data_IF_479901178795
#
_entry.id   IF_479901178795
#
_cell.length_a   1.000
_cell.length_b   1.000
_cell.length_c   1.000
_cell.angle_alpha   90.00
_cell.angle_beta   90.00
_cell.angle_gamma   90.00
#
_symmetry.space_group_name_H-M   'P 1'
#
loop_
_entity.id
_entity.type
_entity.pdbx_description
1 polymer ?
#
# COMPACT_ATOMS: atom_id res chain seq x y z
N UNK A 1 -11.87 -39.02 59.79
CA UNK A 1 -11.68 -37.41 60.02
C UNK A 1 -10.40 -37.20 59.09
N UNK A 2 -10.58 -36.74 57.82
CA UNK A 2 -11.58 -36.62 57.16
C UNK A 2 -11.31 -37.00 55.35
N UNK A 3 -12.05 -36.90 54.78
CA UNK A 3 -12.42 -37.46 53.29
C UNK A 3 -11.68 -36.39 52.41
N UNK A 4 -11.31 -36.57 51.20
CA UNK A 4 -11.96 -36.50 50.30
C UNK A 4 -11.07 -37.03 48.69
N UNK A 5 -11.91 -37.71 48.50
CA UNK A 5 -11.24 -38.26 46.86
C UNK A 5 -11.78 -37.25 45.72
N UNK A 6 -10.84 -37.83 44.51
CA UNK A 6 -11.62 -37.46 42.98
C UNK A 6 -10.47 -37.74 42.10
N UNK A 7 -9.33 -38.89 41.89
CA UNK A 7 -10.19 -40.38 40.56
C UNK A 7 -10.69 -38.89 39.63
N UNK A 8 -9.88 -39.96 38.42
CA UNK A 8 -10.17 -39.94 36.80
C UNK A 8 -9.32 -39.20 36.33
N UNK A 9 -7.91 -40.04 35.66
CA UNK A 9 -7.63 -40.78 34.78
C UNK A 9 -8.70 -40.25 33.47
N UNK A 10 -8.02 -40.64 31.83
CA UNK A 10 -6.97 -42.02 31.24
C UNK A 10 -6.87 -41.32 30.11
N UNK A 11 -5.33 -40.94 29.73
CA UNK A 11 -4.39 -42.03 28.92
C UNK A 11 -4.95 -41.80 27.40
N UNK A 12 -4.27 -41.14 26.47
CA UNK A 12 -3.54 -42.26 25.34
C UNK A 12 -2.45 -41.33 24.74
N UNK A 13 -1.21 -41.46 24.53
CA UNK A 13 0.40 -41.10 23.79
C UNK A 13 0.00 -41.64 22.43
N UNK A 14 -0.26 -40.35 21.72
CA UNK A 14 0.19 -40.64 20.16
C UNK A 14 1.68 -39.68 19.77
N UNK A 15 2.63 -40.79 19.46
CA UNK A 15 3.76 -40.44 18.47
C UNK A 15 3.28 -39.14 17.30
N UNK A 16 4.48 -37.72 17.23
CA UNK A 16 3.87 -37.52 16.07
C UNK A 16 5.63 -37.24 15.74
N UNK A 17 6.04 -38.50 15.08
CA UNK A 17 7.41 -38.21 14.35
C UNK A 17 6.83 -37.59 13.28
N UNK A 18 7.19 -35.92 13.11
CA UNK A 18 7.46 -35.32 11.69
C UNK A 18 8.31 -34.47 12.42
N UNK A 19 9.49 -34.85 12.00
CA UNK A 19 10.30 -33.92 11.47
C UNK A 19 9.84 -33.39 10.24
N UNK A 20 9.06 -31.37 10.25
CA UNK A 20 9.08 -31.13 9.54
C UNK A 20 9.21 -29.26 9.38
N UNK A 21 10.36 -29.55 9.83
CA UNK A 21 10.67 -28.07 9.55
C UNK A 21 10.23 -27.55 8.26
N UNK A 22 9.65 -26.51 8.12
CA UNK A 22 9.12 -25.83 6.83
C UNK A 22 8.49 -24.41 7.59
N UNK A 23 9.46 -23.20 8.24
CA UNK A 23 9.46 -22.26 8.22
C UNK A 23 9.56 -21.71 6.57
N UNK A 24 8.22 -22.10 5.90
CA UNK A 24 8.32 -21.37 4.38
C UNK A 24 8.32 -19.98 4.56
N UNK A 25 9.81 -18.97 4.27
CA UNK A 25 9.86 -18.02 3.81
C UNK A 25 9.67 -18.24 2.74
N UNK A 26 8.83 -18.05 1.87
CA UNK A 26 8.16 -18.09 0.84
C UNK A 26 9.13 -16.73 -0.21
N UNK A 27 10.38 -16.13 0.78
CA UNK A 27 11.28 -15.75 -0.19
C UNK A 27 12.49 -15.53 -1.24
N UNK A 28 12.79 -17.20 -0.11
CA UNK A 28 13.86 -17.87 -0.71
C UNK A 28 13.62 -18.84 -2.17
N UNK A 29 12.94 -19.18 -2.59
CA UNK A 29 12.50 -20.32 -3.21
C UNK A 29 12.42 -20.17 -4.83
N UNK A 30 12.54 -18.88 -5.04
CA UNK A 30 12.48 -18.48 -6.53
C UNK A 30 11.20 -18.37 -7.51
N UNK A 31 10.22 -19.01 -6.45
CA UNK A 31 8.99 -18.71 -7.05
C UNK A 31 7.98 -17.44 -7.19
N UNK A 32 7.67 -17.14 -8.34
CA UNK A 32 6.78 -16.13 -8.51
C UNK A 32 4.83 -16.42 -8.64
N UNK A 33 4.16 -15.64 -8.31
CA UNK A 33 2.74 -16.00 -8.06
C UNK A 33 2.16 -15.23 -9.12
N UNK A 34 1.15 -16.01 -10.53
CA UNK A 34 0.73 -14.85 -11.08
C UNK A 34 -0.49 -14.95 -10.61
N UNK A 35 -1.19 -13.24 -10.33
CA UNK A 35 -2.15 -13.10 -10.05
C UNK A 35 -3.35 -12.33 -11.38
N UNK A 36 -4.34 -13.04 -11.34
CA UNK A 36 -5.13 -11.98 -12.80
C UNK A 36 -5.75 -10.92 -11.68
N UNK A 37 -6.35 -9.93 -12.74
CA UNK A 37 -6.44 -8.98 -12.52
C UNK A 37 -7.69 -8.83 -11.11
N UNK A 38 -9.05 -9.65 -12.07
CA UNK A 38 -10.78 -10.53 -11.24
C UNK A 38 -10.41 -10.90 -10.29
N UNK A 39 -9.37 -11.87 -9.64
CA UNK A 39 -9.16 -13.20 -8.96
C UNK A 39 -8.58 -12.40 -7.07
N UNK A 40 -9.44 -13.03 -6.07
CA UNK A 40 -8.84 -12.03 -4.81
C UNK A 40 -7.40 -12.71 -4.51
N UNK A 41 -7.20 -13.81 -5.28
CA UNK A 41 -5.58 -14.55 -4.68
C UNK A 41 -6.00 -15.58 -3.27
N UNK A 42 -4.87 -15.86 -2.90
CA UNK A 42 -4.48 -16.14 -1.81
C UNK A 42 -4.19 -15.38 -0.53
N UNK A 43 -5.08 -16.04 0.47
CA UNK A 43 -4.69 -15.15 2.04
C UNK A 43 -5.49 -13.88 2.16
N UNK A 44 -6.33 -13.57 1.60
CA UNK A 44 -7.13 -12.18 1.99
C UNK A 44 -6.90 -11.64 3.09
N UNK A 45 -6.74 -10.23 3.11
CA UNK A 45 -6.89 -8.96 4.40
C UNK A 45 -8.44 -9.13 4.50
N UNK A 46 -9.21 -8.62 3.23
CA UNK A 46 -10.70 -8.22 3.23
C UNK A 46 -11.03 -8.99 1.94
N UNK A 47 -12.77 -8.76 1.90
CA UNK A 47 -13.32 -8.98 0.86
C UNK A 47 -12.74 -7.85 -0.05
N UNK A 48 -13.17 -8.31 -1.38
CA UNK A 48 -12.84 -7.03 -3.00
C UNK A 48 -13.19 -6.25 -2.46
N UNK A 49 -12.39 -4.91 -2.44
CA UNK A 49 -12.83 -3.10 -2.75
C UNK A 49 -12.24 -3.11 -4.44
N UNK A 50 -12.02 -3.62 -4.97
CA UNK A 50 -12.14 -2.80 -6.63
C UNK A 50 -13.65 -2.76 -7.06
N UNK A 51 -13.35 -1.83 -8.23
CA UNK A 51 -14.30 -1.46 -8.64
C UNK A 51 -14.63 -2.34 -10.19
N UNK A 52 -15.64 -2.83 -10.70
CA UNK A 52 -15.91 -3.11 -11.88
C UNK A 52 -15.24 -1.99 -13.13
N UNK A 53 -14.24 -2.52 -13.54
CA UNK A 53 -13.32 -1.62 -14.33
C UNK A 53 -12.34 -2.16 -15.44
N UNK A 54 -12.46 -1.82 -16.73
CA UNK A 54 -11.03 -2.89 -17.62
C UNK A 54 -10.58 -1.83 -17.97
N UNK A 55 -9.04 -1.90 -17.65
CA UNK A 55 -8.36 -0.94 -18.67
C UNK A 55 -7.08 -1.76 -19.67
N UNK A 56 -7.13 -1.40 -21.29
CA UNK A 56 -6.31 -2.02 -21.88
C UNK A 56 -4.61 -1.86 -21.21
N UNK A 57 -4.30 -3.32 -21.56
CA UNK A 57 -2.60 -3.44 -21.03
C UNK A 57 -2.24 -2.41 -22.18
N UNK A 58 -0.95 -2.05 -21.83
CA UNK A 58 0.03 -1.11 -22.58
C UNK A 58 1.25 -1.63 -22.52
N UNK A 59 1.91 -2.11 -23.90
CA UNK A 59 3.33 -2.52 -23.72
C UNK A 59 4.51 -1.44 -23.41
N UNK A 60 5.48 -1.44 -22.29
CA UNK A 60 6.20 -1.11 -22.49
C UNK A 60 7.11 -0.60 -23.37
N UNK A 61 7.66 0.41 -23.83
CA UNK A 61 8.70 1.33 -24.73
C UNK A 61 10.13 -0.08 -25.20
N UNK A 62 10.08 -0.76 -26.40
CA UNK A 62 11.38 -1.42 -26.29
C UNK A 62 12.71 -0.67 -26.23
N UNK A 63 13.28 -1.95 -25.48
CA UNK A 63 14.73 -1.40 -25.27
C UNK A 63 15.74 -2.10 -26.33
N UNK A 64 16.21 -1.71 -26.55
CA UNK A 64 17.09 -1.75 -27.92
C UNK A 64 18.48 -3.23 -27.65
N UNK A 65 18.13 -3.90 -26.59
CA UNK A 65 18.82 -4.95 -26.33
C UNK A 65 18.28 -6.08 -25.83
N UNK A 66 18.57 -7.25 -26.12
CA UNK A 66 18.11 -8.59 -25.42
C UNK A 66 18.33 -8.78 -24.19
N UNK A 67 17.48 -8.87 -23.02
CA UNK A 67 18.06 -8.69 -21.73
C UNK A 67 18.09 -10.40 -21.41
N UNK A 68 18.62 -10.37 -20.09
CA UNK A 68 18.77 -11.50 -19.15
C UNK A 68 17.43 -11.76 -18.73
N UNK A 69 16.56 -13.04 -18.68
CA UNK A 69 15.81 -13.96 -17.98
C UNK A 69 15.58 -12.43 -17.17
N UNK A 70 16.25 -12.48 -15.52
CA UNK A 70 16.02 -12.31 -14.65
C UNK A 70 16.41 -10.30 -15.01
N UNK A 71 16.32 -9.83 -15.52
CA UNK A 71 16.62 -8.54 -15.42
C UNK A 71 15.35 -8.06 -15.43
N UNK A 72 15.50 -6.75 -14.23
CA UNK A 72 14.15 -5.61 -14.09
C UNK A 72 14.29 -4.68 -14.77
N UNK A 73 12.92 -4.42 -14.76
CA UNK A 73 12.47 -3.45 -15.99
C UNK A 73 11.35 -2.43 -14.90
N UNK A 74 12.55 -1.57 -14.71
CA UNK A 74 11.97 -0.24 -13.52
C UNK A 74 11.36 0.94 -15.14
N UNK A 75 9.88 1.28 -14.30
CA UNK A 75 9.28 2.13 -14.93
C UNK A 75 8.90 3.07 -13.66
N UNK A 76 9.24 4.08 -13.70
CA UNK A 76 9.20 5.81 -12.85
C UNK A 76 7.60 5.87 -12.31
N UNK A 77 7.69 5.23 -11.55
CA UNK A 77 6.23 6.01 -10.55
C UNK A 77 5.26 6.87 -11.05
N UNK A 78 6.28 7.95 -11.25
CA UNK A 78 5.80 9.46 -11.67
C UNK A 78 5.41 9.28 -13.35
N UNK A 79 5.95 8.47 -14.41
CA UNK A 79 5.65 8.16 -15.99
C UNK A 79 4.43 8.19 -15.91
N UNK A 80 3.48 9.25 -16.78
CA UNK A 80 2.42 9.43 -17.52
C UNK A 80 1.61 8.22 -18.06
N UNK A 81 0.74 7.62 -17.92
CA UNK A 81 0.40 6.60 -18.70
C UNK A 81 0.88 5.42 -18.28
N UNK A 82 1.17 5.22 -17.18
CA UNK A 82 2.03 4.22 -16.07
C UNK A 82 0.45 3.38 -16.13
N UNK A 83 -0.26 4.46 -15.23
CA UNK A 83 -1.75 4.10 -14.73
C UNK A 83 -2.65 4.18 -15.98
N UNK A 84 -3.95 3.11 -15.68
CA UNK A 84 -5.33 3.98 -16.13
C UNK A 84 -6.67 3.73 -15.10
N UNK A 85 -7.32 4.49 -15.42
CA UNK A 85 -8.72 4.80 -14.87
C UNK A 85 -9.36 5.34 -15.06
N UNK A 86 -10.68 4.98 -15.06
CA UNK A 86 -12.17 5.88 -15.44
C UNK A 86 -12.02 7.34 -14.59
N UNK A 87 -12.42 7.95 -15.99
CA UNK A 87 -12.74 9.56 -15.10
C UNK A 87 -13.91 9.53 -14.07
N UNK A 88 -13.87 10.10 -12.83
CA UNK A 88 -14.89 10.23 -12.11
C UNK A 88 -14.83 8.70 -11.35
N UNK A 89 -14.76 8.21 -11.76
CA UNK A 89 -14.44 7.20 -11.13
C UNK A 89 -13.39 5.83 -9.91
N UNK A 90 -13.65 5.91 -9.12
CA UNK A 90 -12.59 5.43 -7.97
C UNK A 90 -12.03 3.72 -8.71
N UNK A 91 -10.89 3.40 -9.13
CA UNK A 91 -11.05 1.88 -9.10
C UNK A 91 -10.92 1.02 -8.12
N UNK A 92 -10.52 1.42 -6.52
CA UNK A 92 -11.03 0.94 -5.69
C UNK A 92 -11.67 1.92 -4.69
N UNK A 93 -12.49 0.83 -3.47
CA UNK A 93 -13.26 1.54 -2.48
C UNK A 93 -12.85 1.85 -1.40
N UNK A 94 -11.74 2.97 -1.45
CA UNK A 94 -11.07 2.95 0.49
C UNK A 94 -11.55 3.06 1.18
N UNK A 95 -12.97 3.72 1.07
CA UNK A 95 -13.62 3.52 2.56
C UNK A 95 -14.31 2.20 2.75
N UNK A 96 -14.36 1.37 2.07
CA UNK A 96 -14.74 -0.04 2.42
C UNK A 96 -13.99 -0.37 2.83
N UNK A 97 -12.20 -0.40 2.04
CA UNK A 97 -11.33 -1.13 2.68
C UNK A 97 -10.90 -0.59 4.11
N UNK A 98 -11.17 0.75 4.26
CA UNK A 98 -10.63 1.31 5.75
C UNK A 98 -11.93 0.25 6.72
N UNK A 99 -12.91 0.62 6.68
CA UNK A 99 -13.94 -0.09 7.35
C UNK A 99 -14.14 -1.98 7.68
N UNK A 100 -13.34 -2.27 6.90
CA UNK A 100 -12.87 -3.88 6.60
C UNK A 100 -11.79 -4.27 7.23
N UNK A 101 -10.80 -3.46 7.49
CA UNK A 101 -9.91 -3.10 8.42
C UNK A 101 -10.30 -2.87 9.88
N UNK A 102 -11.38 -1.25 10.01
CA UNK A 102 -11.43 -1.13 11.30
C UNK A 102 -12.01 -2.05 11.94
N UNK A 103 -13.58 -3.19 11.30
CA UNK A 103 -13.45 -3.94 12.26
C UNK A 103 -12.78 -5.43 12.19
N UNK A 104 -11.65 -5.89 11.99
CA UNK A 104 -10.97 -6.71 12.50
C UNK A 104 -9.84 -6.40 12.82
N UNK A 105 -9.69 -5.88 14.52
CA UNK A 105 -8.44 -5.16 15.22
C UNK A 105 -6.91 -6.39 14.72
N UNK A 106 -7.04 -7.47 13.91
CA UNK A 106 -5.98 -8.38 14.76
C UNK A 106 -5.19 -8.07 12.88
N UNK A 107 -6.09 -8.14 11.63
CA UNK A 107 -5.58 -7.49 10.35
C UNK A 107 -5.57 -6.31 10.65
N UNK A 108 -5.79 -5.81 10.99
CA UNK A 108 -5.36 -4.32 11.35
C UNK A 108 -4.37 -3.67 11.57
N UNK A 109 -4.12 -4.56 12.77
CA UNK A 109 -2.21 -4.53 13.52
C UNK A 109 -1.60 -5.08 12.25
N UNK A 110 -1.68 -5.97 11.94
CA UNK A 110 -0.67 -6.92 11.01
C UNK A 110 -0.90 -5.78 9.30
N UNK A 111 -1.87 -5.44 8.96
CA UNK A 111 -1.78 -4.77 7.76
C UNK A 111 -0.74 -3.41 7.92
N UNK A 112 -0.99 -2.69 9.96
CA UNK A 112 -0.29 -1.39 9.74
C UNK A 112 1.15 -1.63 9.82
N UNK A 113 1.65 -2.98 10.70
CA UNK A 113 2.95 -3.80 10.60
C UNK A 113 3.83 -3.49 9.63
N UNK A 114 2.96 -4.37 8.04
CA UNK A 114 3.43 -4.38 6.91
C UNK A 114 3.76 -2.75 6.12
N UNK A 115 2.15 -1.93 6.28
CA UNK A 115 2.97 -0.70 5.84
C UNK A 115 3.73 0.51 6.58
N UNK A 116 3.81 -0.10 7.92
CA UNK A 116 5.22 1.05 8.26
C UNK A 116 4.50 2.12 8.83
N UNK A 117 2.90 1.85 9.46
CA UNK A 117 2.26 2.70 10.18
C UNK A 117 1.67 1.99 11.69
N UNK A 118 1.67 3.01 12.32
CA UNK A 118 0.75 2.80 13.89
C UNK A 118 -0.83 2.12 12.81
N UNK A 119 -1.19 1.28 14.11
CA UNK A 119 -2.91 1.06 13.90
C UNK A 119 -3.57 1.64 13.66
N UNK A 120 -3.52 3.07 14.43
CA UNK A 120 -4.48 4.08 14.35
C UNK A 120 -4.81 4.69 13.31
N UNK A 121 -3.30 4.73 12.31
CA UNK A 121 -3.00 5.53 11.29
C UNK A 121 -3.36 4.56 9.95
N UNK A 122 -3.41 3.66 10.27
CA UNK A 122 -4.14 3.21 8.83
C UNK A 122 -5.45 3.77 7.88
N UNK A 123 -6.14 4.41 8.54
CA UNK A 123 -7.26 4.83 7.92
C UNK A 123 -6.59 6.02 7.06
N UNK A 124 -5.47 7.11 7.99
CA UNK A 124 -5.11 8.27 7.19
C UNK A 124 -4.43 7.71 6.01
N UNK A 125 -3.64 6.63 6.20
CA UNK A 125 -2.45 6.16 5.33
C UNK A 125 -3.38 5.79 4.05
N UNK A 126 -4.63 4.80 4.15
CA UNK A 126 -4.96 4.42 2.74
C UNK A 126 -5.78 5.53 2.24
N UNK A 127 -6.35 6.48 3.09
CA UNK A 127 -6.87 7.96 2.51
C UNK A 127 -5.78 8.77 1.22
N UNK A 128 -5.00 8.75 2.03
CA UNK A 128 -3.27 9.46 0.99
C UNK A 128 -3.07 8.41 -0.39
N UNK A 129 -3.31 7.48 -0.41
CA UNK A 129 -3.43 6.52 -1.38
C UNK A 129 -4.07 7.07 -2.40
N UNK A 130 -3.73 6.83 -3.71
CA UNK A 130 -4.17 7.20 -4.81
C UNK A 130 -4.73 5.70 -5.69
N UNK A 131 -6.11 6.02 -5.70
CA UNK A 131 -6.53 4.47 -6.63
C UNK A 131 -6.77 4.40 -8.28
N UNK A 132 -5.52 3.48 -8.43
CA UNK A 132 -5.66 3.09 -10.23
C UNK A 132 -5.86 2.10 -10.38
N UNK A 133 -5.74 1.92 -11.94
CA UNK A 133 -5.98 0.52 -12.60
C UNK A 133 -4.44 0.23 -13.08
N UNK A 134 -3.67 -0.82 -12.93
CA UNK A 134 -2.00 -0.72 -13.40
C UNK A 134 -2.12 -1.56 -15.30
N UNK A 135 -1.45 -0.36 -15.95
CA UNK A 135 -1.46 -0.85 -17.29
C UNK A 135 -0.50 -1.73 -17.87
N UNK A 136 0.31 -2.63 -16.97
CA UNK A 136 1.17 -3.10 -17.20
C UNK A 136 1.48 -4.39 -16.37
N UNK A 137 1.75 -5.60 -16.26
CA UNK A 137 1.98 -6.74 -16.02
C UNK A 137 3.13 -6.20 -14.80
N UNK A 138 2.66 -6.28 -13.34
CA UNK A 138 3.69 -5.47 -12.36
C UNK A 138 4.15 -6.27 -11.02
N UNK A 139 5.26 -6.45 -10.68
CA UNK A 139 6.32 -7.66 -9.84
C UNK A 139 5.70 -6.64 -8.26
N UNK A 140 5.38 -7.26 -7.67
CA UNK A 140 5.24 -6.62 -6.15
C UNK A 140 5.73 -7.68 -5.27
N UNK A 141 5.98 -7.87 -3.91
CA UNK A 141 5.96 -8.52 -2.68
C UNK A 141 4.41 -8.20 -2.60
N UNK A 142 3.54 -9.13 -2.25
CA UNK A 142 2.03 -9.02 -1.68
C UNK A 142 2.03 -10.02 -0.14
N UNK A 143 1.60 -9.32 0.55
CA UNK A 143 1.52 -9.84 2.15
C UNK A 143 -0.19 -10.35 2.30
N UNK A 144 0.07 -11.62 2.45
CA UNK A 144 -1.26 -12.37 2.85
C UNK A 144 -1.37 -12.29 4.11
N UNK A 145 -2.88 -12.64 4.76
CA UNK A 145 -3.03 -12.94 6.46
C UNK A 145 -3.49 -14.27 6.86
N UNK A 146 -2.42 -15.06 7.49
CA UNK A 146 -2.96 -16.51 8.02
C UNK A 146 -2.63 -16.54 9.59
N UNK A 147 -3.05 -17.22 10.33
CA UNK A 147 -2.96 -17.48 11.74
C UNK A 147 -2.34 -16.53 12.15
N UNK A 148 -2.74 -14.74 12.55
CA UNK A 148 -2.73 -14.10 13.20
C UNK A 148 -1.43 -13.64 12.13
N UNK A 149 -1.04 -13.68 11.37
CA UNK A 149 0.60 -12.89 10.75
C UNK A 149 0.28 -12.74 9.59
N UNK A 150 1.61 -12.10 8.83
CA UNK A 150 1.34 -11.08 7.34
C UNK A 150 1.94 -12.80 7.02
N UNK A 151 1.79 -13.47 5.73
CA UNK A 151 2.37 -14.33 4.91
C UNK A 151 3.26 -12.96 3.97
N UNK A 152 4.26 -13.69 3.32
CA UNK A 152 4.56 -13.01 2.28
C UNK A 152 4.91 -13.62 1.27
N UNK A 153 5.33 -12.88 0.35
CA UNK A 153 4.98 -13.98 -1.59
C UNK A 153 5.76 -12.81 -2.84
N UNK A 154 6.47 -13.13 -3.49
CA UNK A 154 6.37 -12.56 -4.71
C UNK A 154 5.24 -12.88 -5.68
N UNK A 155 4.93 -11.95 -6.49
CA UNK A 155 3.37 -11.71 -7.38
C UNK A 155 3.70 -10.92 -8.19
N UNK A 156 2.92 -11.50 -9.68
CA UNK A 156 3.08 -10.81 -10.80
C UNK A 156 1.58 -10.64 -10.63
N UNK A 157 1.19 -9.09 -10.85
CA UNK A 157 -0.14 -8.64 -11.12
C UNK A 157 -0.49 -8.27 -11.98
N UNK A 158 -1.53 -9.22 -12.73
CA UNK A 158 -1.79 -8.65 -14.28
C UNK A 158 -2.26 -7.33 -14.71
N UNK A 159 -2.05 -6.56 -15.39
CA UNK A 159 -2.56 -5.49 -16.04
C UNK A 159 -4.32 -5.65 -15.88
N UNK A 160 -4.71 -4.33 -15.56
CA UNK A 160 -6.50 -4.49 -14.74
C UNK A 160 -6.34 -4.58 -13.40
N UNK A 161 -5.16 -5.18 -12.77
CA UNK A 161 -5.06 -4.95 -11.29
C UNK A 161 -5.67 -3.67 -11.07
N UNK A 162 -6.54 -3.44 -10.05
CA UNK A 162 -6.92 -2.15 -9.35
C UNK A 162 -5.75 -2.25 -8.63
N UNK A 163 -5.06 -1.15 -7.70
CA UNK A 163 -4.10 -0.73 -6.85
C UNK A 163 -4.60 0.66 -6.14
N UNK A 164 -3.95 0.67 -5.00
CA UNK A 164 -3.54 1.88 -4.07
C UNK A 164 -2.16 2.15 -4.33
N UNK A 165 -1.62 3.18 -4.97
CA UNK A 165 -0.49 3.79 -4.94
C UNK A 165 -0.01 5.12 -4.30
N UNK A 166 1.11 4.70 -3.42
CA UNK A 166 1.57 6.08 -2.69
C UNK A 166 1.74 7.59 -3.40
N UNK A 167 2.69 8.14 -2.85
CA UNK A 167 3.33 9.43 -3.23
C UNK A 167 4.31 9.58 -4.49
N UNK A 168 4.74 8.73 -4.64
CA UNK A 168 5.92 7.88 -5.30
C UNK A 168 5.22 7.22 -6.81
N UNK A 169 4.21 6.80 -6.72
CA UNK A 169 3.33 5.98 -7.27
C UNK A 169 3.82 4.69 -7.46
N UNK A 170 4.53 4.01 -5.93
CA UNK A 170 4.23 2.57 -5.80
C UNK A 170 3.16 1.90 -5.46
N UNK A 171 2.78 0.70 -5.62
CA UNK A 171 1.45 0.15 -5.40
C UNK A 171 1.51 -0.46 -3.96
N UNK A 172 0.78 -0.35 -3.25
CA UNK A 172 0.49 -0.72 -1.63
C UNK A 172 -0.37 -1.09 -1.02
N UNK A 173 -1.34 -1.22 -1.87
CA UNK A 173 -2.35 -2.52 -1.41
C UNK A 173 -2.97 -2.68 -2.73
N UNK A 174 -3.39 -3.68 -2.91
CA UNK A 174 -3.95 -4.74 -4.13
C UNK A 174 -5.63 -4.28 -3.76
N UNK A 175 -6.35 -4.43 -4.46
CA UNK A 175 -8.02 -3.57 -3.98
C UNK A 175 -8.72 -5.13 -3.78
N UNK A 176 -8.54 -6.25 -5.12
CA UNK A 176 -8.98 -7.23 -4.96
C UNK A 176 -9.03 -8.53 -3.85
N UNK A 177 -7.74 -8.07 -3.04
CA UNK A 177 -7.65 -8.86 -1.81
C UNK A 177 -7.83 -8.10 -0.57
N UNK A 178 -7.39 -6.55 -0.34
CA UNK A 178 -7.23 -5.93 0.41
C UNK A 178 -6.03 -5.93 1.27
N UNK A 179 -4.79 -6.94 0.70
CA UNK A 179 -3.83 -7.24 1.28
C UNK A 179 -2.37 -5.56 0.81
N UNK A 180 -1.60 -5.66 1.70
CA UNK A 180 -0.57 -4.81 1.50
C UNK A 180 0.43 -5.06 0.61
N UNK A 181 1.21 -4.86 0.01
CA UNK A 181 1.94 -4.25 -1.19
C UNK A 181 3.52 -3.74 -0.56
N UNK A 182 4.46 -4.73 -0.51
CA UNK A 182 5.32 -3.83 -1.00
C UNK A 182 6.44 -4.14 -2.12
N UNK A 183 7.86 -3.18 -2.10
CA UNK A 183 8.75 -3.79 -3.53
C UNK A 183 8.93 -4.92 -3.44
N UNK A 184 8.99 -5.11 -5.22
CA UNK A 184 8.99 -6.75 -5.24
C UNK A 184 10.78 -7.46 -4.73
N UNK A 185 11.33 -7.93 -4.43
CA UNK A 185 12.60 -8.67 -3.89
C UNK A 185 13.34 -8.94 -5.13
N UNK A 186 14.64 -8.84 -5.12
CA UNK A 186 15.24 -8.83 -6.53
C UNK A 186 15.66 -10.82 -6.50
N UNK A 187 15.34 -11.21 -7.65
CA UNK A 187 15.40 -12.49 -7.38
C UNK A 187 16.98 -12.87 -8.20
N UNK A 188 17.75 -13.59 -7.38
CA UNK A 188 19.35 -13.84 -8.18
C UNK A 188 18.95 -15.05 -9.70
N UNK A 189 17.85 -16.04 -9.49
CA UNK A 189 17.75 -17.30 -10.79
C UNK A 189 15.98 -16.84 -11.03
N UNK A 190 15.95 -17.42 -12.22
CA UNK A 190 14.49 -17.27 -13.04
C UNK A 190 13.39 -17.83 -12.30
N UNK A 191 12.80 -16.90 -11.80
CA UNK A 191 11.56 -17.65 -10.84
C UNK A 191 10.57 -18.40 -11.68
N UNK A 192 10.75 -19.48 -10.76
CA UNK A 192 9.43 -20.79 -11.17
C UNK A 192 8.05 -19.84 -11.18
N UNK A 193 7.23 -19.83 -12.12
CA UNK A 193 5.77 -18.93 -12.30
C UNK A 193 4.76 -20.32 -11.63
N UNK A 194 4.02 -19.76 -10.57
CA UNK A 194 2.81 -20.48 -10.17
C UNK A 194 1.12 -19.57 -10.40
N UNK A 195 0.63 -20.14 -9.45
CA UNK A 195 -0.84 -19.24 -10.04
C UNK A 195 -1.69 -19.10 -11.29
N UNK A 196 -2.33 -17.63 -11.65
CA UNK A 196 -3.23 -17.73 -12.65
C UNK A 196 -2.51 -17.23 -13.70
N UNK A 197 -2.34 -17.85 -14.82
CA UNK A 197 -1.81 -17.35 -16.44
C UNK A 197 -3.13 -16.95 -16.56
N UNK A 198 -2.51 -15.57 -17.82
CA UNK A 198 -3.17 -15.77 -19.24
C UNK A 198 -2.38 -15.17 -20.47
N UNK A 199 -3.60 -14.81 -21.40
CA UNK A 199 -3.04 -15.26 -22.68
C UNK A 199 -1.90 -14.45 -23.15
N UNK A 200 -1.85 -12.90 -22.77
CA UNK A 200 -1.12 -12.10 -22.91
C UNK A 200 0.36 -11.92 -21.79
N UNK A 201 -0.05 -12.85 -20.98
CA UNK A 201 1.46 -12.97 -19.68
C UNK A 201 2.68 -13.24 -20.78
N UNK A 202 4.02 -11.78 -20.46
CA UNK A 202 4.73 -12.47 -21.33
C UNK A 202 6.05 -11.99 -20.22
N UNK A 203 7.07 -12.60 -19.40
CA UNK A 203 7.67 -12.47 -18.48
C UNK A 203 8.91 -11.21 -19.03
N UNK A 204 9.20 -11.20 -20.17
CA UNK A 204 9.78 -10.12 -20.47
C UNK A 204 9.23 -8.60 -20.49
N UNK A 205 8.06 -8.76 -20.35
CA UNK A 205 6.98 -7.17 -20.74
C UNK A 205 6.60 -6.81 -19.14
N UNK A 206 7.03 -8.15 -17.74
CA UNK A 206 6.53 -7.80 -16.46
C UNK A 206 7.97 -6.35 -16.01
N UNK A 207 7.08 -5.60 -15.35
CA UNK A 207 8.12 -4.07 -15.14
C UNK A 207 7.61 -4.51 -13.47
N UNK A 208 8.73 -3.43 -12.71
CA UNK A 208 8.97 -3.09 -11.42
C UNK A 208 8.42 -1.86 -11.54
N UNK A 209 7.89 -1.10 -10.04
CA UNK A 209 7.60 0.64 -10.18
C UNK A 209 8.12 0.88 -9.73
N UNK A 210 9.44 1.49 -9.89
CA UNK A 210 10.49 2.63 -8.90
C UNK A 210 9.82 3.72 -8.30
N UNK A 211 9.90 4.33 -7.13
CA UNK A 211 9.57 5.09 -6.72
C UNK A 211 10.02 6.13 -7.45
N UNK A 212 9.24 7.01 -8.11
CA UNK A 212 9.62 8.63 -8.39
C UNK A 212 10.49 9.56 -7.91
N UNK A 213 11.51 10.00 -8.05
CA UNK A 213 12.04 11.01 -6.95
C UNK A 213 11.63 12.25 -6.49
N UNK A 214 10.46 12.51 -7.12
CA UNK A 214 9.59 13.62 -6.53
C UNK A 214 8.17 13.05 -5.86
N UNK A 215 7.59 14.23 -5.49
CA UNK A 215 6.34 13.65 -4.73
C UNK A 215 5.52 14.35 -5.91
N UNK A 216 4.61 13.81 -6.29
CA UNK A 216 3.70 12.84 -7.11
C UNK A 216 2.24 13.68 -6.52
N UNK A 217 1.98 15.05 -7.07
CA UNK A 217 1.18 15.71 -6.46
C UNK A 217 -0.02 15.40 -7.73
N UNK A 218 -0.16 14.69 -9.12
CA UNK A 218 -1.16 14.56 -10.04
C UNK A 218 -0.79 13.51 -10.89
N UNK A 219 -1.42 12.54 -11.08
CA UNK A 219 -1.22 11.48 -11.61
C UNK A 219 -1.88 11.87 -12.89
N UNK A 220 -1.04 11.04 -14.29
CA UNK A 220 -1.64 11.08 -15.38
C UNK A 220 -2.03 10.05 -16.08
N UNK A 221 -3.44 10.07 -16.01
CA UNK A 221 -3.78 8.29 -16.02
C UNK A 221 -4.59 8.39 -17.62
N UNK A 222 -4.30 6.81 -18.20
CA UNK A 222 -5.48 7.12 -19.16
C UNK A 222 -6.38 6.46 -19.10
N UNK A 223 -7.89 7.23 -19.40
CA UNK A 223 -9.24 6.78 -19.77
C UNK A 223 -9.95 6.11 -20.49
N UNK A 224 -9.86 4.33 -20.50
CA UNK A 224 -10.21 3.52 -21.61
C UNK A 224 -11.69 3.73 -21.96
N UNK A 225 -12.45 4.22 -21.15
CA UNK A 225 -14.12 4.42 -21.53
C UNK A 225 -14.29 5.96 -22.29
N UNK A 226 -13.29 6.78 -22.36
CA UNK A 226 -13.58 7.90 -23.13
C UNK A 226 -12.16 8.28 -24.08
N UNK A 227 -11.77 7.39 -24.42
CA UNK A 227 -10.15 7.31 -25.06
C UNK A 227 -9.39 8.27 -24.36
N UNK A 228 -9.22 8.88 -23.77
CA UNK A 228 -8.57 10.27 -23.19
C UNK A 228 -7.63 10.06 -22.52
N UNK A 229 -7.44 11.34 -22.09
CA UNK A 229 -6.25 11.77 -20.62
C UNK A 229 -6.75 12.03 -19.45
N UNK A 230 -6.55 12.26 -18.19
CA UNK A 230 -7.35 12.62 -16.87
C UNK A 230 -5.69 12.64 -15.91
N UNK A 231 -6.53 13.67 -15.32
CA UNK A 231 -5.56 14.05 -14.08
C UNK A 231 -5.99 14.19 -13.29
N UNK A 232 -5.49 13.15 -12.12
CA UNK A 232 -6.13 12.32 -10.96
C UNK A 232 -4.99 13.15 -9.74
N UNK A 233 -5.62 14.13 -8.80
CA UNK A 233 -5.00 14.74 -7.83
C UNK A 233 -4.61 13.24 -6.98
N UNK A 234 -3.28 13.35 -6.19
CA UNK A 234 -3.09 12.54 -4.99
C UNK A 234 -4.04 11.94 -3.99
N UNK A 235 -4.47 11.04 -3.64
CA UNK A 235 -5.39 10.54 -2.72
C UNK A 235 -6.69 10.77 -3.38
N UNK A 236 -7.08 11.51 -4.49
CA UNK A 236 -8.34 11.52 -5.07
C UNK A 236 -8.88 10.29 -5.34
N UNK A 237 -10.28 10.23 -5.03
CA UNK A 237 -11.08 8.89 -5.54
C UNK A 237 -11.73 9.02 -6.62
N UNK A 238 -11.42 9.99 -7.83
CA UNK A 238 -11.79 10.43 -8.78
C UNK A 238 -12.61 11.89 -8.89
N UNK A 239 -13.26 12.01 -7.60
CA UNK A 239 -14.36 13.65 -7.48
C UNK A 239 -13.71 14.52 -7.74
N UNK A 240 -12.49 14.70 -8.30
CA UNK A 240 -11.59 15.86 -8.76
C UNK A 240 -10.87 15.36 -10.09
N UNK A 241 -11.55 14.70 -10.72
CA UNK A 241 -10.76 14.45 -12.21
C UNK A 241 -10.90 15.81 -13.15
N UNK A 242 -9.75 15.73 -13.83
CA UNK A 242 -10.07 17.15 -15.05
C UNK A 242 -9.59 16.29 -16.05
N UNK A 243 -10.07 16.26 -17.63
CA UNK A 243 -9.21 16.24 -18.44
C UNK A 243 -8.58 17.08 -18.83
N UNK A 244 -7.35 16.21 -19.35
CA UNK A 244 -5.36 16.82 -19.69
C UNK A 244 -5.62 16.54 -20.95
N UNK A 245 -4.22 17.20 -21.37
CA UNK A 245 -3.61 16.71 -22.75
C UNK A 245 -3.10 15.33 -22.83
N UNK A 246 -2.97 14.13 -23.94
CA UNK A 246 -2.43 13.24 -23.92
C UNK A 246 -0.74 14.05 -23.42
N UNK A 247 0.22 13.23 -22.61
CA UNK A 247 1.46 13.07 -22.27
C UNK A 247 1.92 12.89 -24.04
N UNK A 248 3.48 13.78 -23.93
CA UNK A 248 4.31 13.14 -25.47
C UNK A 248 4.55 12.12 -25.23
N UNK A 249 4.68 10.84 -24.62
CA UNK A 249 4.56 9.99 -24.42
C UNK A 249 3.67 8.60 -23.59
N UNK A 250 2.91 8.20 -24.49
CA UNK A 250 1.46 7.78 -23.85
C UNK A 250 1.77 6.10 -23.31
N UNK A 251 3.01 5.54 -23.64
CA UNK A 251 3.88 4.61 -23.02
C UNK A 251 4.80 4.83 -22.29
N UNK A 252 4.92 4.33 -21.03
CA UNK A 252 5.99 4.58 -20.05
C UNK A 252 7.39 4.17 -20.64
N UNK A 253 8.56 4.81 -20.66
CA UNK A 253 9.96 4.63 -21.01
C UNK A 253 10.49 3.34 -19.97
N UNK A 254 10.84 2.34 -20.09
CA UNK A 254 11.49 1.29 -19.20
C UNK A 254 12.77 1.23 -19.03
N UNK A 255 13.25 1.56 -17.60
CA UNK A 255 14.88 1.43 -17.63
C UNK A 255 14.84 -0.04 -16.88
N UNK A 256 16.31 -0.67 -17.37
CA UNK A 256 16.72 -1.70 -17.46
C UNK A 256 18.00 -1.82 -16.73
N UNK A 257 17.69 -2.60 -15.82
CA UNK A 257 19.02 -2.94 -14.61
C UNK A 257 19.27 -4.20 -14.49
N UNK A 258 20.17 -4.90 -14.52
CA UNK A 258 20.46 -6.02 -14.59
C UNK A 258 20.43 -6.12 -12.43
N UNK A 259 19.94 -7.11 -12.25
CA UNK A 259 19.78 -7.41 -10.45
C UNK A 259 21.44 -7.00 -9.88
N UNK A 260 21.78 -5.54 -9.13
CA UNK A 260 22.15 -5.51 -7.88
C UNK A 260 22.14 -6.43 -7.02
N UNK A 261 23.02 -6.81 -6.45
CA UNK A 261 22.74 -7.36 -4.76
C UNK A 261 22.35 -6.01 -4.15
N UNK A 262 21.99 -5.86 -2.89
CA UNK A 262 21.89 -4.64 -2.00
C UNK A 262 23.25 -5.45 -1.09
N UNK A 263 24.00 -4.19 -1.77
CA UNK A 263 25.40 -4.10 -0.81
C UNK A 263 24.95 -3.62 0.72
N UNK A 264 25.36 -4.30 1.58
CA UNK A 264 25.65 -4.38 2.72
C UNK A 264 26.24 -2.64 3.04
N UNK A 265 25.83 -1.71 3.72
CA UNK A 265 26.30 -1.14 4.26
C UNK A 265 28.06 -1.32 4.70
N UNK A 266 29.08 -1.34 3.60
CA UNK A 266 29.91 -1.56 4.00
C UNK A 266 30.80 -0.81 4.82
N UNK A 267 31.20 -0.88 6.43
CA UNK A 267 32.01 -0.06 6.66
C UNK A 267 32.73 0.88 6.53
N UNK A 268 32.72 2.54 7.01
CA UNK A 268 33.51 3.28 6.02
C UNK A 268 34.67 2.84 5.98
N UNK A 269 35.72 2.76 4.74
CA UNK A 269 36.96 2.65 4.45
C UNK A 269 37.74 3.51 5.66
N UNK A 270 38.62 3.06 5.92
CA UNK A 270 40.03 3.60 7.36
C UNK A 270 40.39 4.85 6.27
N UNK A 271 40.78 6.02 6.84
CA UNK A 271 41.21 7.03 5.42
C UNK A 271 42.88 6.43 5.20
N UNK A 272 43.17 6.44 4.48
CA UNK A 272 44.50 6.68 3.40
C UNK A 272 45.36 7.32 4.21
N UNK A 273 46.54 7.12 4.63
CA UNK A 273 47.35 7.65 5.23
C UNK A 273 47.71 9.68 4.78
N UNK A 274 48.10 10.62 4.99
CA UNK A 274 48.32 11.56 4.82
C UNK A 274 49.51 11.68 4.78
N UNK A 275 50.72 12.28 3.44
CA UNK A 275 51.61 12.20 3.48
C UNK A 275 52.08 13.79 3.71
N UNK A 276 52.09 14.50 3.91
CA UNK A 276 52.59 15.95 4.85
C UNK A 276 54.02 16.48 4.27
N UNK A 277 54.44 16.36 2.62
CA UNK A 277 55.39 17.00 2.47
C UNK A 277 56.27 17.93 2.83
N UNK A 278 57.15 18.36 3.95
CA UNK A 278 57.63 19.93 4.19
C UNK A 278 59.00 19.63 3.61
N UNK A 279 59.50 20.80 3.32
CA UNK A 279 60.95 20.59 2.53
C UNK A 279 61.84 20.79 3.67
N UNK A 280 62.98 19.85 3.47
CA UNK A 280 64.24 19.99 3.78
C UNK A 280 64.14 19.29 5.14
N UNK A 281 64.17 18.18 5.96
CA UNK A 281 65.14 17.73 6.38
C UNK A 281 65.39 15.80 6.44
N UNK A 282 66.05 15.26 6.74
CA UNK A 282 66.41 13.86 6.53
C UNK A 282 65.67 12.76 7.92
N UNK A 283 65.48 11.97 7.45
CA UNK A 283 64.23 11.30 8.44
C UNK A 283 65.01 10.61 9.41
N UNK A 284 64.29 10.31 11.04
CA UNK A 284 64.75 9.75 11.94
C UNK A 284 63.07 9.22 12.28
N UNK A 285 62.87 7.64 12.49
CA UNK A 285 61.71 7.40 12.42
C UNK A 285 60.72 7.38 13.92
N UNK A 286 59.78 7.56 14.31
CA UNK A 286 59.05 6.70 14.73
C UNK A 286 57.39 6.84 14.49
N UNK A 287 57.08 5.11 14.52
CA UNK A 287 55.38 4.87 14.30
C UNK A 287 55.12 5.17 15.74
N UNK A 288 54.30 6.30 15.43
CA UNK A 288 53.11 6.54 16.81
C UNK A 288 51.73 7.00 15.85
N UNK A 289 50.42 6.59 16.12
CA UNK A 289 49.36 6.71 15.24
C UNK A 289 49.01 8.60 15.98
N UNK A 290 48.27 9.10 15.06
CA UNK A 290 47.78 10.96 15.31
C UNK A 290 46.73 10.67 16.21
N UNK A 291 46.43 11.57 17.24
CA UNK A 291 45.32 12.26 18.25
C UNK A 291 44.32 11.78 16.85
N UNK A 292 43.04 11.73 17.50
CA UNK A 292 41.62 11.74 16.95
C UNK A 292 41.25 13.43 16.77
N UNK A 293 40.98 13.81 15.66
CA UNK A 293 40.29 15.11 15.33
C UNK A 293 39.61 15.13 16.65
N UNK A 294 39.54 16.19 17.37
CA UNK A 294 38.40 16.79 17.75
C UNK A 294 36.64 16.61 17.27
N UNK A 295 36.13 15.88 17.18
CA UNK A 295 34.81 16.02 17.43
C UNK A 295 33.77 17.32 17.92
N UNK A 296 33.33 18.21 17.68
CA UNK A 296 32.50 19.21 18.61
C UNK A 296 31.67 18.59 18.45
N UNK A 297 30.90 18.85 20.08
CA UNK A 297 30.03 17.70 20.80
C UNK A 297 28.67 18.43 19.64
N UNK A 298 27.80 17.28 19.76
CA UNK A 298 26.49 17.24 19.50
C UNK A 298 25.47 18.33 20.08
N UNK A 299 24.22 18.91 19.44
CA UNK A 299 23.41 18.96 20.11
C UNK A 299 22.36 18.19 21.14
N UNK A 300 22.41 18.17 22.14
CA UNK A 300 21.56 17.76 23.19
C UNK A 300 20.41 18.26 23.14
N UNK A 301 19.24 16.73 22.57
CA UNK A 301 17.73 16.98 23.21
C UNK A 301 17.40 17.88 24.06
N UNK A 302 16.48 18.33 24.26
CA UNK A 302 16.04 18.71 25.66
C UNK A 302 14.96 17.62 25.90
N UNK A 303 15.07 17.03 27.40
CA UNK A 303 13.42 16.46 27.88
C UNK A 303 12.76 17.36 28.21
N UNK A 304 11.26 16.89 28.18
CA UNK A 304 10.58 17.84 28.70
C UNK A 304 10.27 17.66 30.31
N UNK A 305 10.67 18.39 31.08
CA UNK A 305 10.43 18.47 32.68
C UNK A 305 8.71 18.81 32.89
N UNK A 306 8.15 17.81 33.74
CA UNK A 306 6.88 18.04 33.96
C UNK A 306 7.42 19.06 35.30
N UNK A 307 5.91 20.00 35.01
CA UNK A 307 5.70 20.87 35.72
C UNK A 307 4.26 21.11 35.51
N UNK A 308 3.51 20.60 36.67
CA UNK A 308 2.08 20.56 36.58
C UNK A 308 2.11 22.15 37.28
N UNK A 309 0.90 23.13 37.47
CA UNK A 309 0.43 24.12 37.87
C UNK A 309 -0.75 23.76 38.47
N UNK A 310 -0.58 25.05 39.82
CA UNK A 310 -2.01 24.28 40.66
C UNK A 310 -3.58 24.66 40.47
N UNK A 311 -4.16 24.20 41.24
CA UNK A 311 -5.48 25.01 40.97
C UNK A 311 -6.06 26.26 41.18
N UNK A 312 -7.07 26.93 40.75
CA UNK A 312 -7.57 28.56 41.53
C UNK A 312 -8.68 27.55 42.16
N UNK A 313 -8.48 27.82 43.42
CA UNK A 313 -9.60 28.06 44.37
C UNK A 313 -10.62 28.85 43.80
N UNK A 314 -11.89 29.06 43.82
CA UNK A 314 -13.01 29.93 44.06
C UNK A 314 -13.02 30.71 45.23
N UNK A 315 -13.04 31.95 45.10
CA UNK A 315 -14.24 32.89 46.08
C UNK A 315 -14.89 34.22 45.19
N UNK A 316 -16.29 34.61 45.78
CA UNK A 316 -17.61 35.00 45.48
C UNK A 316 -17.30 36.81 45.83
N UNK A 317 -17.81 37.75 44.79
CA UNK A 317 -18.71 38.71 45.33
C UNK A 317 -19.53 38.98 44.37
N UNK A 318 -20.47 39.34 44.75
CA UNK A 318 -22.00 39.71 44.31
C UNK A 318 -21.60 41.20 43.64
N UNK A 319 -22.63 41.40 43.13
CA UNK A 319 -24.00 42.12 43.12
C UNK A 319 -24.51 42.70 42.06
N UNK A 320 -26.17 42.22 42.17
CA UNK A 320 -27.42 42.54 41.55
C UNK A 320 -27.56 43.69 40.08
N UNK A 321 -28.15 43.00 39.09
CA UNK A 321 -29.45 43.92 39.15
C UNK A 321 -29.76 42.66 37.82
N UNK A 322 -31.29 42.35 37.86
CA UNK A 322 -32.51 41.75 37.25
C UNK A 322 -33.35 43.41 37.03
N UNK A 323 -34.68 43.16 35.95
CA UNK A 323 -35.38 41.78 35.40
C UNK A 323 -35.38 42.04 34.20
N UNK A 324 -36.13 41.33 33.32
CA UNK A 324 -37.54 41.19 33.05
C UNK A 324 -37.05 40.13 31.16
N UNK A 325 -37.83 39.76 30.65
CA UNK A 325 -39.19 39.28 31.06
C UNK A 325 -39.50 38.22 29.91
N UNK A 326 -40.12 36.80 30.25
CA UNK A 326 -41.02 36.36 29.06
C UNK A 326 -40.34 35.21 28.49
N UNK A 327 -40.72 34.33 28.67
CA UNK A 327 -41.00 33.05 27.66
C UNK A 327 -42.74 33.06 27.03
N UNK A 328 -42.49 32.65 26.26
CA UNK A 328 -43.50 30.86 26.30
C UNK A 328 -43.20 29.78 25.41
N UNK A 329 -43.85 28.58 25.59
CA UNK A 329 -43.60 27.65 24.82
C UNK A 329 -45.20 27.23 24.02
N UNK A 330 -45.09 26.62 23.95
CA UNK A 330 -45.85 26.38 22.37
C UNK A 330 -47.28 26.01 21.63
N UNK A 331 -47.74 25.51 20.57
CA UNK A 331 -48.89 24.45 20.80
C UNK A 331 -48.97 23.60 19.94
N UNK A 332 -49.42 22.49 19.94
CA UNK A 332 -49.65 21.49 19.14
C UNK A 332 -49.71 21.14 17.58
N UNK A 333 -49.65 20.33 16.95
CA UNK A 333 -50.44 19.14 16.11
C UNK A 333 -51.27 19.84 15.28
N UNK A 334 -51.36 19.35 13.94
CA UNK A 334 -52.43 19.19 12.95
C UNK A 334 -52.11 18.65 11.93
N UNK A 335 -53.19 17.31 11.31
CA UNK A 335 -52.99 16.44 10.00
C UNK A 335 -53.67 17.26 9.44
N UNK A 336 -52.95 16.93 7.73
CA UNK A 336 -53.64 16.74 6.81
C UNK A 336 -53.20 16.15 5.64
N UNK A 337 -53.81 15.18 5.41
CA UNK A 337 -53.31 14.23 4.05
C UNK A 337 -53.28 14.93 2.35
N UNK A 338 -52.25 14.14 1.56
CA UNK A 338 -52.51 14.15 0.10
C UNK A 338 -52.34 13.51 -0.69
N UNK A 339 -53.12 13.16 -1.28
CA UNK A 339 -53.15 11.80 -2.33
C UNK A 339 -52.17 12.48 -3.30
N UNK A 340 -51.56 10.97 -3.91
CA UNK A 340 -51.12 11.38 -5.37
C UNK A 340 -51.37 10.00 -6.24
N UNK A 341 -52.13 10.16 -6.84
CA UNK A 341 -52.33 9.10 -8.14
C UNK A 341 -51.17 8.42 -8.78
N UNK A 342 -50.49 7.73 -9.06
CA UNK A 342 -49.88 6.94 -10.31
C UNK A 342 -50.50 5.80 -10.54
N UNK A 343 -51.02 5.76 -11.81
CA UNK A 343 -51.29 5.27 -12.47
C UNK A 343 -50.45 3.92 -13.18
N UNK A 344 -49.99 2.90 -13.50
CA UNK A 344 -49.93 1.61 -14.12
C UNK A 344 -50.18 1.41 -14.99
N UNK A 345 -49.48 1.52 -16.64
CA UNK A 345 -50.32 0.55 -17.93
C UNK A 345 -49.84 -0.71 -17.59
N UNK A 346 -50.94 -1.72 -17.84
CA UNK A 346 -51.00 -2.50 -18.26
C UNK A 346 -49.76 -3.03 -19.14
N UNK A 347 -49.09 -3.83 -19.58
CA UNK A 347 -48.64 -4.33 -20.80
C UNK A 347 -48.63 -6.17 -21.09
N UNK A 348 -49.12 -6.30 -21.51
CA UNK A 348 -49.95 -7.66 -22.47
C UNK A 348 -48.35 -8.34 -22.74
N UNK A 349 -48.55 -9.79 -21.78
CA UNK A 349 -48.00 -10.88 -22.13
C UNK A 349 -48.92 -11.59 -23.30
N UNK A 350 -47.94 -11.31 -24.66
CA UNK A 350 -48.09 -12.37 -25.47
C UNK A 350 -47.32 -13.43 -25.69
N UNK A 351 -47.50 -14.08 -25.52
CA UNK A 351 -47.05 -15.67 -26.21
C UNK A 351 -46.42 -15.91 -27.26
N UNK A 352 -45.43 -16.30 -28.29
CA UNK A 352 -45.75 -16.70 -29.53
C UNK A 352 -44.02 -18.07 -29.49
N UNK A 353 -44.89 -19.39 -29.44
CA UNK A 353 -44.30 -20.79 -29.79
C UNK A 353 -43.83 -20.19 -31.61
N UNK A 354 -43.18 -21.25 -32.20
CA UNK A 354 -42.39 -21.90 -32.98
C UNK A 354 -42.50 -20.91 -34.22
N UNK A 355 -41.84 -21.38 -35.45
CA UNK A 355 -41.29 -22.25 -36.60
C UNK A 355 -39.40 -21.56 -36.22
#
# INVERSE_FOLDING_TARGET
MIAIAVVAAVVLAVVFTRSGGGSGSAGGNGEVFLQAAAKTGPEPFTESTAKDSSVPPVAASPTGSSEPANAVRGVDGSAPGLYGGTRNVSSCDVEKQVKALQADPAKNKVFASVAGVPPSGVPAFLRSLTPVQLRMDTRVTNHGYRDGAATTYQAVLQAGTAVLVDDRGVPRTRCACGNPLTPPIAQQTTPKRTGDTWASYNPSNVVVVAPSTTVINIFVIYDPDHHDWIARHRGDTGGKDHKTHPPARPSPPVSVSSPTTPSTPSSPASPSPCVSTSAGATPSGSSSPCPPALVAPSPSSPSPNSSSPPPPSSESSDETLTPGSSAPEPPLASDTTSDTNQSAPLSGAVAFWSV
#
